data_IF_039165726821
#
_entry.id   IF_039165726821
#
_cell.length_a   1.000
_cell.length_b   1.000
_cell.length_c   1.000
_cell.angle_alpha   90.00
_cell.angle_beta   90.00
_cell.angle_gamma   90.00
#
_symmetry.space_group_name_H-M   'P 1'
#
loop_
_entity.id
_entity.type
_entity.pdbx_description
1 polymer ?
#
# COMPACT_ATOMS: atom_id res chain seq x y z
N UNK A 1 -7.70 11.64 14.55
CA UNK A 1 -7.32 13.07 13.88
C UNK A 1 -6.43 12.64 12.24
N UNK A 2 -7.43 13.51 11.50
CA UNK A 2 -7.11 13.49 9.67
C UNK A 2 -5.20 13.79 9.94
N UNK A 3 -4.90 13.02 8.83
CA UNK A 3 -3.35 12.88 8.76
C UNK A 3 -3.24 14.14 7.74
N UNK A 4 -2.67 15.29 8.51
CA UNK A 4 -1.56 16.69 7.21
C UNK A 4 -1.18 16.08 6.62
N UNK A 5 -0.08 15.41 6.78
CA UNK A 5 0.62 14.22 6.01
C UNK A 5 0.44 14.11 4.85
N UNK A 6 -0.51 13.04 4.46
CA UNK A 6 -1.65 12.65 3.13
C UNK A 6 -2.17 13.67 2.81
N UNK A 7 -2.42 15.07 3.35
CA UNK A 7 -3.06 16.08 2.53
C UNK A 7 -1.79 16.71 1.65
N UNK A 8 -0.37 17.00 2.32
CA UNK A 8 0.13 17.47 2.56
C UNK A 8 1.29 17.21 1.23
N UNK A 9 1.02 15.55 1.39
CA UNK A 9 1.42 14.61 0.15
C UNK A 9 0.62 14.65 -0.82
N UNK A 10 -0.31 15.18 -1.26
CA UNK A 10 -1.48 15.06 -2.08
C UNK A 10 -2.08 13.84 -2.23
N UNK A 11 -1.73 12.76 -1.54
CA UNK A 11 -2.50 11.43 -1.20
C UNK A 11 -3.97 11.54 -1.11
N UNK A 12 -4.31 12.47 -0.46
CA UNK A 12 -5.48 12.66 0.08
C UNK A 12 -5.97 13.82 -1.05
N UNK A 13 -6.69 13.44 -2.32
CA UNK A 13 -7.34 14.18 -3.37
C UNK A 13 -6.22 13.54 -4.70
N UNK A 14 -5.28 12.84 -4.93
CA UNK A 14 -4.70 12.51 -6.12
C UNK A 14 -5.18 11.00 -6.40
N UNK A 15 -5.11 10.15 -5.02
CA UNK A 15 -5.53 8.64 -5.00
C UNK A 15 -6.67 8.36 -4.01
N UNK A 16 -6.76 8.76 -3.01
CA UNK A 16 -7.62 8.63 -2.32
C UNK A 16 -8.65 9.75 -1.74
N UNK A 17 -10.20 9.56 -2.03
CA UNK A 17 -10.95 10.62 -1.55
C UNK A 17 -10.76 10.69 0.17
N UNK A 18 -11.51 12.33 0.96
CA UNK A 18 -11.25 12.34 2.22
C UNK A 18 -11.71 11.28 2.91
N UNK A 19 -11.09 10.91 4.05
CA UNK A 19 -11.35 9.83 4.58
C UNK A 19 -11.15 10.60 6.55
N UNK A 20 -11.92 9.79 7.02
CA UNK A 20 -11.32 9.74 9.08
C UNK A 20 -10.55 7.88 8.93
N UNK A 21 -9.18 8.75 9.33
CA UNK A 21 -8.42 7.51 10.15
C UNK A 21 -9.19 6.83 11.01
N UNK A 22 -9.26 5.46 11.19
CA UNK A 22 -9.79 4.85 12.18
C UNK A 22 -9.22 3.37 12.73
N UNK A 23 -8.54 2.86 11.94
CA UNK A 23 -7.48 1.97 12.23
C UNK A 23 -6.00 1.99 12.08
N UNK A 24 -5.20 1.74 13.45
CA UNK A 24 -4.28 1.86 12.87
C UNK A 24 -3.19 0.73 12.31
N UNK A 25 -1.86 1.32 11.40
CA UNK A 25 -1.43 0.03 10.37
C UNK A 25 -0.24 0.73 10.31
N UNK A 26 0.50 -0.66 10.38
CA UNK A 26 1.76 -0.51 10.33
C UNK A 26 2.50 -1.42 9.05
N UNK A 27 3.38 -0.82 8.20
CA UNK A 27 4.02 -1.23 7.08
C UNK A 27 5.30 -1.44 7.49
N UNK A 28 6.18 -2.72 6.88
CA UNK A 28 7.06 -2.99 7.29
C UNK A 28 7.94 -4.04 6.13
N UNK A 29 9.01 -3.03 5.44
CA UNK A 29 10.03 -3.82 4.47
C UNK A 29 11.24 -4.78 5.19
N UNK A 30 11.53 -5.27 4.93
CA UNK A 30 12.17 -6.64 5.48
C UNK A 30 12.53 -6.60 6.76
N UNK A 31 13.41 -6.85 7.79
CA UNK A 31 13.14 -6.82 9.06
C UNK A 31 13.59 -5.72 9.86
N UNK A 32 13.79 -4.46 9.07
CA UNK A 32 13.69 -3.35 9.88
C UNK A 32 13.46 -1.92 9.16
N UNK A 33 12.58 -1.73 7.76
CA UNK A 33 12.68 -0.45 7.56
C UNK A 33 10.41 -0.66 7.59
N UNK A 34 10.33 0.03 8.75
CA UNK A 34 9.18 0.85 8.72
C UNK A 34 8.69 1.44 7.64
N UNK A 35 7.68 1.66 7.57
CA UNK A 35 7.13 2.66 6.09
C UNK A 35 6.46 3.77 6.89
N UNK A 36 6.83 5.12 7.19
CA UNK A 36 6.50 6.09 7.43
C UNK A 36 6.27 7.17 6.32
N UNK A 37 5.51 8.27 6.64
CA UNK A 37 4.50 9.41 5.64
C UNK A 37 5.79 10.30 4.97
N UNK A 38 5.92 10.38 3.71
CA UNK A 38 6.65 11.00 3.04
C UNK A 38 8.63 10.57 3.44
N UNK A 39 8.64 9.44 3.94
CA UNK A 39 9.70 8.74 4.24
C UNK A 39 10.93 8.36 3.00
N UNK A 40 11.84 8.17 2.47
CA UNK A 40 12.62 8.18 1.57
C UNK A 40 12.61 6.67 1.78
N UNK A 41 12.68 5.71 0.69
CA UNK A 41 12.79 4.42 1.34
C UNK A 41 13.53 4.29 -0.23
N UNK A 42 14.94 3.02 -0.16
CA UNK A 42 15.75 2.71 -0.96
C UNK A 42 14.82 1.90 -2.41
N UNK A 43 14.77 1.55 -3.20
CA UNK A 43 14.50 0.46 -4.30
C UNK A 43 14.75 -0.80 -4.06
N UNK A 44 16.08 -0.96 -3.28
CA UNK A 44 16.59 -2.38 -3.53
C UNK A 44 16.11 -2.97 -1.98
N UNK A 45 15.26 -2.11 -0.95
CA UNK A 45 14.33 -2.78 0.16
C UNK A 45 12.99 -2.74 -0.31
N UNK A 46 12.55 -2.52 -1.39
CA UNK A 46 11.02 -3.17 -1.44
C UNK A 46 11.11 -3.98 -2.56
N UNK A 47 11.68 -4.72 -2.94
CA UNK A 47 11.66 -6.17 -3.56
C UNK A 47 11.03 -6.82 -3.16
N UNK A 48 10.63 -7.02 -1.93
CA UNK A 48 10.24 -8.29 -1.31
C UNK A 48 8.74 -7.14 -0.83
N UNK A 49 7.44 -8.41 -0.47
CA UNK A 49 6.25 -7.95 -0.04
C UNK A 49 6.31 -7.46 1.49
N UNK A 50 5.40 -6.48 1.26
CA UNK A 50 5.87 -5.72 2.68
C UNK A 50 5.03 -6.58 3.89
N UNK A 51 5.49 -6.78 4.78
CA UNK A 51 4.84 -7.32 6.11
C UNK A 51 3.75 -6.15 6.82
N UNK A 52 2.52 -6.42 7.29
CA UNK A 52 1.70 -5.60 7.34
C UNK A 52 0.67 -5.61 8.88
N UNK A 53 0.42 -4.98 9.61
CA UNK A 53 0.58 -4.82 10.93
C UNK A 53 -0.78 -4.08 11.03
N UNK A 54 -2.33 -4.60 11.59
CA UNK A 54 -3.44 -3.84 11.53
C UNK A 54 -3.80 -3.68 12.84
N UNK A 55 -3.62 -2.98 13.89
CA UNK A 55 -3.74 -2.23 14.90
C UNK A 55 -5.42 -1.51 14.94
N UNK A 56 -6.29 -3.01 15.03
CA UNK A 56 -7.86 -1.97 15.10
C UNK A 56 -8.68 -3.03 14.08
N UNK A 57 -9.99 -3.15 14.83
CA UNK A 57 -10.94 -4.17 14.03
C UNK A 57 -10.75 -5.39 15.44
N UNK A 58 -11.83 -6.19 14.89
CA UNK A 58 -12.10 -7.33 15.99
C UNK A 58 -11.41 -8.52 14.80
N UNK A 59 -10.90 -9.91 15.06
CA UNK A 59 -10.99 -11.06 14.78
C UNK A 59 -11.50 -11.38 13.63
N UNK A 60 -13.02 -10.73 13.32
CA UNK A 60 -13.92 -11.07 12.45
C UNK A 60 -14.03 -10.14 11.38
N UNK A 61 -13.34 -9.17 11.18
CA UNK A 61 -12.86 -8.25 10.21
C UNK A 61 -11.52 -8.03 9.43
N UNK A 62 -11.39 -8.27 7.99
CA UNK A 62 -10.86 -8.47 7.03
C UNK A 62 -10.02 -7.38 6.30
N UNK A 63 -9.19 -7.03 6.34
CA UNK A 63 -8.76 -5.80 5.62
C UNK A 63 -7.79 -6.37 4.81
N UNK A 64 -7.83 -5.49 3.40
CA UNK A 64 -7.37 -5.36 2.07
C UNK A 64 -6.06 -4.40 2.12
N UNK A 65 -4.92 -4.29 1.87
CA UNK A 65 -3.99 -3.96 1.64
C UNK A 65 -3.50 -3.43 0.01
N UNK A 66 -3.97 -2.11 0.05
CA UNK A 66 -3.74 -2.00 -1.95
C UNK A 66 -2.47 -0.81 -1.79
N UNK A 67 -1.50 -1.19 -2.43
CA UNK A 67 0.03 -0.04 -3.28
C UNK A 67 -0.24 0.10 -4.17
N UNK A 68 -0.07 1.82 -4.37
CA UNK A 68 -0.26 1.88 -5.86
C UNK A 68 0.33 3.32 -5.95
N UNK A 69 1.14 3.15 -7.30
CA UNK A 69 2.24 4.23 -7.66
C UNK A 69 1.11 5.22 -8.37
N UNK A 70 1.00 6.90 -8.03
CA UNK A 70 0.54 7.43 -8.88
C UNK A 70 1.19 8.25 -9.92
N UNK A 71 2.62 8.06 -10.01
CA UNK A 71 3.76 8.97 -10.17
C UNK A 71 4.39 8.53 -11.57
N UNK A 72 3.82 7.40 -12.16
CA UNK A 72 3.93 6.65 -13.11
C UNK A 72 4.29 6.93 -14.58
N UNK A 73 5.14 7.17 -15.47
CA UNK A 73 6.36 7.04 -15.21
C UNK A 73 7.40 8.07 -15.04
N UNK A 74 7.08 9.33 -14.15
CA UNK A 74 7.66 10.42 -12.94
C UNK A 74 6.01 11.20 -12.90
N UNK A 75 6.79 11.94 -11.82
CA UNK A 75 5.93 13.02 -10.44
C UNK A 75 5.10 13.94 -11.92
N UNK A 76 6.20 14.49 -12.75
CA UNK A 76 5.61 15.71 -13.71
C UNK A 76 5.04 15.42 -15.04
N UNK A 77 4.61 13.53 -15.35
CA UNK A 77 3.66 13.33 -16.24
C UNK A 77 3.35 12.05 -16.28
N UNK A 78 2.41 11.76 -14.90
CA UNK A 78 1.89 10.52 -14.54
C UNK A 78 0.79 9.88 -15.44
N UNK A 79 1.24 9.85 -16.70
CA UNK A 79 0.01 9.22 -17.78
C UNK A 79 -0.20 7.79 -17.73
N UNK A 80 0.28 7.24 -17.31
CA UNK A 80 0.32 5.66 -16.43
C UNK A 80 -0.07 5.48 -15.29
N UNK A 81 -0.60 6.49 -14.35
CA UNK A 81 -1.38 6.37 -13.29
C UNK A 81 -2.75 5.66 -13.53
N UNK A 82 -2.95 4.80 -12.41
CA UNK A 82 -2.31 4.34 -11.15
C UNK A 82 -1.61 2.98 -11.70
N UNK A 83 -0.14 2.37 -10.70
CA UNK A 83 0.41 1.66 -11.51
C UNK A 83 0.46 1.10 -10.04
N UNK A 84 -0.36 -0.44 -10.15
CA UNK A 84 -0.42 -0.93 -8.77
C UNK A 84 0.61 -2.03 -8.53
N UNK A 85 1.45 -2.08 -7.60
CA UNK A 85 2.34 -2.78 -6.85
C UNK A 85 2.14 -4.27 -6.25
N UNK A 86 1.01 -3.67 -5.41
CA UNK A 86 0.47 -5.21 -4.61
C UNK A 86 -1.03 -4.77 -3.99
N UNK A 87 -1.61 -5.83 -3.99
CA UNK A 87 -2.97 -6.16 -3.48
C UNK A 87 -2.64 -7.08 -2.48
N UNK A 88 -2.96 -7.15 -1.21
CA UNK A 88 -2.75 -8.32 -0.15
C UNK A 88 -4.52 -8.21 0.20
N UNK A 89 -5.27 -9.60 0.64
CA UNK A 89 -6.71 -9.85 1.14
C UNK A 89 -6.29 -10.47 2.04
N UNK A 90 -7.54 -10.22 2.98
CA UNK A 90 -7.88 -11.20 4.34
C UNK A 90 -6.70 -10.93 5.16
N UNK A 91 -6.39 -9.68 5.78
CA UNK A 91 -5.53 -9.51 6.55
C UNK A 91 -6.44 -9.68 7.84
N UNK A 92 -6.48 -10.17 8.83
CA UNK A 92 -7.37 -10.26 10.02
C UNK A 92 -6.98 -9.60 10.93
N UNK A 93 -7.92 -8.78 11.47
CA UNK A 93 -7.64 -7.62 12.54
C UNK A 93 -6.97 -7.97 13.72
N UNK A 94 -6.69 -6.93 13.88
CA UNK A 94 -5.68 -7.27 15.70
C UNK A 94 -4.23 -8.33 15.36
N UNK A 95 -3.88 -8.92 13.85
CA UNK A 95 -2.78 -9.67 14.05
C UNK A 95 -2.03 -9.17 12.92
N UNK A 96 -1.12 -9.95 12.24
CA UNK A 96 -0.35 -9.16 11.07
C UNK A 96 -0.25 -10.69 10.03
N UNK A 97 -0.35 -9.84 8.72
CA UNK A 97 -0.08 -10.86 7.32
C UNK A 97 0.91 -11.85 7.37
N UNK A 98 1.43 -11.96 8.54
CA UNK A 98 1.98 -13.59 8.60
C UNK A 98 1.29 -14.93 8.94
N UNK A 99 -0.01 -14.52 8.66
CA UNK A 99 -1.17 -15.75 9.11
C UNK A 99 -0.52 -16.39 7.70
N UNK A 100 -0.27 -16.20 6.68
CA UNK A 100 -0.03 -16.80 5.02
C UNK A 100 1.03 -17.88 4.87
N UNK A 101 2.33 -17.87 6.04
CA UNK A 101 3.12 -19.11 6.04
C UNK A 101 3.12 -20.08 6.01
N UNK A 102 2.13 -20.41 6.73
CA UNK A 102 2.11 -21.90 7.33
C UNK A 102 0.41 -22.77 7.49
N UNK A 103 -0.11 -22.84 6.30
CA UNK A 103 -1.09 -23.83 6.00
C UNK A 103 -1.87 -23.60 4.75
N UNK A 104 -1.19 -23.21 3.87
CA UNK A 104 -2.38 -23.10 2.61
C UNK A 104 -1.33 -23.55 1.32
N UNK A 105 -1.59 -24.76 1.20
CA UNK A 105 -1.24 -25.56 -0.16
C UNK A 105 -1.28 -24.74 -1.33
N UNK A 106 -0.23 -24.75 -2.13
CA UNK A 106 -0.37 -23.83 -3.50
C UNK A 106 -2.03 -24.23 -4.33
N UNK A 107 -2.72 -22.90 -3.71
CA UNK A 107 -3.92 -22.09 -4.52
C UNK A 107 -3.30 -20.92 -4.75
N UNK A 108 -3.07 -20.96 -6.53
CA UNK A 108 -2.61 -19.65 -7.05
C UNK A 108 -3.27 -18.56 -6.71
N UNK A 109 -3.17 -17.78 -5.83
CA UNK A 109 -3.71 -16.68 -5.76
C UNK A 109 -2.96 -15.45 -5.96
N UNK A 110 -2.27 -16.30 -7.25
CA UNK A 110 -1.92 -14.83 -8.14
C UNK A 110 -3.61 -14.13 -9.16
N UNK A 111 -4.37 -13.50 -8.65
CA UNK A 111 -4.93 -13.51 -9.99
C UNK A 111 -4.53 -12.56 -10.73
N UNK A 112 -4.82 -13.35 -12.03
CA UNK A 112 -3.76 -12.60 -12.98
C UNK A 112 -4.91 -11.14 -13.76
N UNK A 113 -4.74 -10.64 -12.43
CA UNK A 113 -5.41 -8.85 -12.75
C UNK A 113 -4.63 -8.68 -13.69
N UNK A 114 -5.57 -8.01 -15.12
CA UNK A 114 -5.76 -7.27 -16.19
C UNK A 114 -4.54 -6.09 -15.88
N UNK A 115 -3.92 -5.66 -16.53
CA UNK A 115 -2.65 -4.71 -16.44
C UNK A 115 -3.41 -2.99 -16.02
N UNK A 116 -4.50 -3.14 -16.05
CA UNK A 116 -5.16 -1.87 -15.78
C UNK A 116 -6.35 -2.18 -15.20
N UNK A 117 -5.89 -2.04 -13.76
CA UNK A 117 -7.02 -1.85 -12.67
C UNK A 117 -6.71 -0.94 -11.42
N UNK A 118 -7.71 0.34 -11.60
CA UNK A 118 -7.20 1.33 -10.86
C UNK A 118 -8.03 1.59 -9.31
N UNK A 119 -7.29 1.67 -8.55
CA UNK A 119 -7.70 1.67 -7.02
C UNK A 119 -9.29 2.09 -7.01
N UNK A 120 -9.95 2.82 -7.96
CA UNK A 120 -10.97 3.51 -7.57
C UNK A 120 -12.02 2.53 -8.37
N UNK A 121 -11.40 1.38 -9.08
CA UNK A 121 -11.85 0.65 -9.82
C UNK A 121 -12.23 -0.50 -8.62
N UNK A 122 -11.10 -1.12 -8.46
CA UNK A 122 -10.97 -2.03 -7.03
C UNK A 122 -12.56 -1.74 -6.08
N UNK A 123 -12.53 -0.18 -5.84
CA UNK A 123 -13.47 -0.14 -4.56
C UNK A 123 -14.43 0.35 -5.35
N UNK A 124 -15.07 -0.03 -6.47
CA UNK A 124 -16.36 0.07 -7.05
C UNK A 124 -16.73 -1.76 -7.58
N UNK A 125 -16.21 -2.32 -7.39
CA UNK A 125 -15.88 -3.81 -8.13
C UNK A 125 -15.99 -4.26 -6.77
N UNK A 126 -15.24 -4.46 -6.02
CA UNK A 126 -14.91 -5.06 -4.62
C UNK A 126 -15.93 -3.97 -3.84
N UNK A 127 -16.43 -4.56 -2.52
CA UNK A 127 -17.68 -4.24 -1.25
C UNK A 127 -15.99 -3.04 -0.83
N UNK A 128 -14.55 -2.91 -0.87
CA UNK A 128 -13.93 -1.95 -0.49
C UNK A 128 -14.35 -0.31 -0.36
N UNK A 129 -14.72 -0.24 1.21
CA UNK A 129 -15.17 1.02 1.60
C UNK A 129 -13.80 2.05 1.32
N UNK A 130 -14.85 3.27 1.99
CA UNK A 130 -13.75 4.63 2.08
C UNK A 130 -12.33 3.92 3.07
N UNK A 131 -11.10 4.12 2.62
CA UNK A 131 -9.88 3.52 3.12
C UNK A 131 -10.18 3.98 5.03
N UNK A 132 -9.93 2.90 5.94
CA UNK A 132 -9.63 3.17 7.14
C UNK A 132 -7.98 3.50 7.37
N UNK A 133 -7.09 3.73 6.54
CA UNK A 133 -5.91 3.67 6.71
C UNK A 133 -4.82 4.24 5.79
N UNK A 134 -3.91 4.80 5.47
CA UNK A 134 -3.30 5.39 4.58
C UNK A 134 -1.45 5.73 4.89
N UNK A 135 -1.13 5.18 4.71
CA UNK A 135 0.41 5.91 4.66
C UNK A 135 1.02 6.02 2.82
N UNK A 136 2.22 6.49 3.24
CA UNK A 136 2.64 6.57 1.87
C UNK A 136 4.37 6.61 2.17
N UNK A 137 4.90 6.69 1.29
CA UNK A 137 6.61 6.97 1.54
C UNK A 137 7.47 7.10 0.20
N UNK A 138 8.08 7.97 -0.24
CA UNK A 138 8.86 8.33 -1.20
C UNK A 138 10.32 7.40 -1.75
N UNK A 139 10.26 6.70 -3.40
CA UNK A 139 11.05 6.38 -3.99
C UNK A 139 11.58 6.74 -5.23
N UNK A 140 13.04 7.29 -4.94
CA UNK A 140 13.96 7.23 -6.28
C UNK A 140 14.36 6.63 -6.78
N UNK A 141 14.76 6.26 -8.11
CA UNK A 141 16.41 5.82 -8.62
C UNK A 141 17.21 6.71 -8.01
N UNK A 142 18.90 6.02 -7.42
CA UNK A 142 19.48 7.29 -7.10
C UNK A 142 19.97 7.36 -8.41
N UNK A 143 20.32 8.88 -7.95
CA UNK A 143 20.62 9.28 -9.45
C UNK A 143 22.16 9.19 -9.95
N UNK A 144 22.37 9.06 -11.31
CA UNK A 144 24.01 7.96 -11.59
C UNK A 144 24.89 9.11 -11.03
N UNK A 145 24.60 10.03 -10.69
CA UNK A 145 26.28 11.08 -9.87
C UNK A 145 26.49 10.58 -8.63
N UNK A 146 25.68 9.91 -8.00
CA UNK A 146 25.99 9.52 -6.66
C UNK A 146 27.08 8.07 -6.49
N UNK A 147 27.59 7.47 -7.81
CA UNK A 147 28.86 6.65 -7.77
C UNK A 147 29.80 7.33 -7.84
N UNK A 148 30.69 7.75 -6.78
CA UNK A 148 31.88 7.83 -6.64
C UNK A 148 32.69 7.04 -5.94
#
# INVERSE_FOLDING_TARGET
>A
MQSEALVIGRVIGDVVDNFWSTVKMSVRYKCNNHVYNAHQLVPSTLASTPKVHVLGGDMRTFFTLIMTDPDVPGPSDPYLREHLHWIITDIPGTTDSSFEEEGAGAGDCSPSLPRRIQYKEICRGERVRTPVAALFFNCQRPSASTRR
#
